data_IF_005126964565
#
_entry.id   IF_005126964565
#
_cell.length_a   1.000
_cell.length_b   1.000
_cell.length_c   1.000
_cell.angle_alpha   90.00
_cell.angle_beta   90.00
_cell.angle_gamma   90.00
#
_symmetry.space_group_name_H-M   'P 1'
#
loop_
_entity.id
_entity.type
_entity.pdbx_description
1 polymer ?
#
# COMPACT_ATOMS: atom_id res chain seq x y z
N UNK A 1 6.57 -8.90 -3.18
CA UNK A 1 4.84 -8.91 -2.63
C UNK A 1 4.61 -8.06 -1.26
N UNK A 2 4.22 -6.72 -1.76
CA UNK A 2 4.38 -6.04 -0.82
C UNK A 2 2.45 -5.88 -0.64
N UNK A 3 2.08 -5.79 0.59
CA UNK A 3 0.77 -5.94 1.17
C UNK A 3 0.15 -4.24 1.08
N UNK A 4 -0.53 -3.98 0.79
CA UNK A 4 -1.75 -3.05 0.95
C UNK A 4 -3.38 -2.84 1.36
N UNK A 5 -3.71 -1.89 1.49
CA UNK A 5 -4.89 -2.06 1.82
C UNK A 5 -5.57 -1.22 0.38
N UNK A 6 -6.51 -1.59 -0.57
CA UNK A 6 -7.07 -0.56 -1.35
C UNK A 6 -8.43 -0.46 -1.53
N UNK A 7 -8.69 0.71 -1.72
CA UNK A 7 -9.99 1.06 -1.56
C UNK A 7 -10.22 0.94 -3.19
N UNK A 8 -11.87 0.72 -3.44
CA UNK A 8 -12.10 0.42 -5.24
C UNK A 8 -13.57 1.23 -5.04
N UNK A 9 -14.34 1.89 -4.15
CA UNK A 9 -15.76 2.24 -3.64
C UNK A 9 -15.09 2.88 -2.44
N UNK A 10 -16.14 3.95 -2.03
CA UNK A 10 -16.34 4.45 -1.16
C UNK A 10 -17.03 3.96 -0.06
N UNK A 11 -16.92 3.32 0.80
CA UNK A 11 -17.72 2.82 2.49
C UNK A 11 -16.65 2.31 3.65
N UNK A 12 -17.07 2.18 4.25
CA UNK A 12 -16.89 1.73 6.09
C UNK A 12 -15.51 0.13 5.64
N UNK A 13 -14.96 0.01 6.54
CA UNK A 13 -14.05 -1.11 6.65
C UNK A 13 -14.25 -2.40 5.34
N UNK A 14 -15.54 -2.56 5.29
CA UNK A 14 -16.12 -4.07 4.71
C UNK A 14 -15.76 -3.46 3.38
N UNK A 15 -15.18 -2.38 2.87
CA UNK A 15 -14.64 -1.89 1.35
C UNK A 15 -13.02 -1.72 1.30
N UNK A 16 -12.79 -2.49 2.66
CA UNK A 16 -11.09 -2.85 2.43
C UNK A 16 -10.60 -4.07 1.61
N UNK A 17 -9.94 -4.03 0.88
CA UNK A 17 -8.87 -5.43 0.27
C UNK A 17 -7.67 -5.43 0.44
N UNK A 18 -6.91 -6.24 1.08
CA UNK A 18 -5.44 -7.09 1.77
C UNK A 18 -4.87 -7.69 0.58
N UNK A 19 -4.52 -7.05 -0.10
CA UNK A 19 -3.79 -7.36 -1.45
C UNK A 19 -2.26 -7.12 -1.47
N UNK A 20 -1.84 -8.21 -2.35
CA UNK A 20 -0.57 -8.01 -3.10
C UNK A 20 -0.73 -7.01 -4.09
N UNK A 21 0.72 -5.80 -3.58
CA UNK A 21 0.81 -4.58 -4.50
C UNK A 21 2.49 -4.88 -5.26
N UNK A 22 2.68 -4.59 -6.36
CA UNK A 22 4.15 -3.93 -6.68
C UNK A 22 4.71 -2.45 -6.20
N UNK A 23 5.49 -2.06 -5.73
CA UNK A 23 5.94 -1.03 -5.27
C UNK A 23 7.57 -0.78 -6.15
N UNK A 24 7.11 0.38 -6.77
CA UNK A 24 8.24 0.33 -7.76
C UNK A 24 9.71 1.03 -7.13
N UNK A 25 10.50 1.30 -8.27
CA UNK A 25 11.84 1.56 -8.02
C UNK A 25 11.78 3.79 -7.35
N UNK A 26 12.15 4.22 -6.49
CA UNK A 26 12.03 5.53 -6.16
C UNK A 26 12.31 6.39 -7.38
N UNK A 27 11.44 7.20 -7.91
CA UNK A 27 12.16 8.28 -8.71
C UNK A 27 12.91 9.82 -7.63
N UNK A 28 13.78 10.50 -8.95
CA UNK A 28 14.76 11.81 -8.13
C UNK A 28 14.22 12.08 -7.02
N UNK A 29 14.31 12.13 -6.04
CA UNK A 29 14.20 12.78 -4.70
C UNK A 29 13.25 11.87 -3.75
N UNK A 30 13.07 10.50 -3.89
CA UNK A 30 12.23 9.95 -3.60
C UNK A 30 12.62 8.76 -2.54
N UNK A 31 12.37 8.38 -2.04
CA UNK A 31 12.65 6.61 -1.18
C UNK A 31 11.85 6.19 -0.60
N UNK A 32 11.95 4.88 -0.81
CA UNK A 32 11.51 3.34 -0.64
C UNK A 32 11.55 3.14 0.93
N UNK A 33 10.42 3.05 1.70
CA UNK A 33 10.33 2.96 3.10
C UNK A 33 9.53 1.43 3.15
N UNK A 34 10.30 0.64 3.59
CA UNK A 34 9.89 -0.62 4.94
C UNK A 34 8.73 -0.35 6.07
N UNK A 35 7.63 0.10 6.51
CA UNK A 35 6.75 0.20 7.37
C UNK A 35 6.84 -0.48 8.37
N UNK A 36 7.33 -0.45 9.27
CA UNK A 36 7.55 -1.05 10.74
C UNK A 36 6.74 -0.28 11.84
N UNK A 37 6.01 -0.83 13.12
CA UNK A 37 5.81 -0.17 13.68
C UNK A 37 5.85 -1.23 15.06
N UNK A 38 6.06 -0.79 16.54
CA UNK A 38 6.49 -1.30 17.62
C UNK A 38 5.40 -1.16 18.75
#
# INVERSE_FOLDING_TARGET
MTKAIRLYENGGPEVFKYEDVEVGDPGPGQIKIKQTAI
#
